data_IF_060693176291
#
_entry.id   IF_060693176291
#
_cell.length_a   1.000
_cell.length_b   1.000
_cell.length_c   1.000
_cell.angle_alpha   90.00
_cell.angle_beta   90.00
_cell.angle_gamma   90.00
#
_symmetry.space_group_name_H-M   'P 1'
#
loop_
_entity.id
_entity.type
_entity.pdbx_description
1 polymer ?
#
# COMPACT_ATOMS: atom_id res chain seq x y z
N UNK A 1 15.59 3.20 -13.31
CA UNK A 1 14.42 2.71 -12.32
C UNK A 1 12.79 3.37 -12.65
N UNK A 2 11.64 2.21 -12.32
CA UNK A 2 10.58 2.39 -13.10
C UNK A 2 9.66 2.94 -11.46
N UNK A 3 8.60 3.64 -11.88
CA UNK A 3 7.96 3.90 -10.44
C UNK A 3 6.37 3.14 -10.58
N UNK A 4 6.66 2.72 -9.31
CA UNK A 4 5.42 2.02 -8.80
C UNK A 4 4.54 2.39 -7.52
N UNK A 5 2.95 1.63 -7.59
CA UNK A 5 2.63 1.84 -6.36
C UNK A 5 1.77 0.44 -5.74
N UNK A 6 2.26 -0.35 -4.73
CA UNK A 6 1.57 -1.12 -3.92
C UNK A 6 0.65 -0.94 -3.26
N UNK A 7 -0.51 -1.53 -3.19
CA UNK A 7 -1.70 -1.58 -2.01
C UNK A 7 -1.89 -2.58 -1.61
N UNK A 8 -1.78 -3.08 -0.54
CA UNK A 8 -1.93 -4.39 0.81
C UNK A 8 -2.81 -3.80 1.70
N UNK A 9 -3.65 -5.20 1.84
CA UNK A 9 -4.43 -4.99 2.59
C UNK A 9 -3.85 -5.99 4.01
N UNK A 10 -3.58 -5.70 5.30
CA UNK A 10 -3.32 -6.50 6.44
C UNK A 10 -4.64 -6.85 7.51
N UNK A 11 -4.98 -7.70 7.77
CA UNK A 11 -5.83 -8.81 8.86
C UNK A 11 -6.16 -7.92 9.61
N UNK A 12 -7.68 -7.41 10.00
CA UNK A 12 -7.70 -6.28 10.88
C UNK A 12 -7.66 -7.17 12.73
N UNK A 13 -7.02 -8.23 12.55
CA UNK A 13 -6.75 -8.68 14.29
C UNK A 13 -5.59 -7.88 14.59
N UNK A 14 -4.80 -7.50 13.76
CA UNK A 14 -3.55 -6.53 14.30
C UNK A 14 -3.62 -5.81 15.10
N UNK A 15 -2.91 -5.67 16.03
CA UNK A 15 -2.98 -4.14 16.93
C UNK A 15 -2.14 -3.49 16.31
N UNK A 16 -2.38 -2.11 16.74
CA UNK A 16 -1.58 -0.99 16.64
C UNK A 16 -0.21 -0.94 16.09
N UNK A 17 0.38 -1.89 17.24
CA UNK A 17 2.15 -1.95 17.10
C UNK A 17 2.65 -2.94 15.68
N UNK A 18 1.61 -4.07 15.77
CA UNK A 18 1.84 -4.91 14.71
C UNK A 18 1.35 -4.28 13.47
N UNK A 19 0.47 -3.52 13.24
CA UNK A 19 0.20 -3.42 12.19
C UNK A 19 1.44 -2.62 11.39
N UNK A 20 2.28 -1.37 12.81
CA UNK A 20 3.30 -0.64 11.92
C UNK A 20 4.15 -1.84 11.81
N UNK A 21 4.65 -2.58 12.82
CA UNK A 21 5.83 -3.50 12.63
C UNK A 21 5.43 -4.23 11.02
N UNK A 22 4.37 -4.42 10.71
CA UNK A 22 4.31 -5.42 9.17
C UNK A 22 4.37 -4.19 7.97
N UNK A 23 3.83 -2.89 8.58
CA UNK A 23 4.54 -1.72 7.13
C UNK A 23 5.86 -1.66 7.43
N UNK A 24 6.39 -1.54 8.22
CA UNK A 24 7.89 -1.28 8.43
C UNK A 24 8.53 -2.40 7.93
N UNK A 25 8.16 -3.58 7.85
CA UNK A 25 8.80 -4.88 7.26
C UNK A 25 9.22 -4.31 5.76
N UNK A 26 8.03 -4.01 5.31
CA UNK A 26 7.81 -3.67 3.86
C UNK A 26 8.84 -2.56 3.56
N UNK A 27 8.68 -1.85 3.88
CA UNK A 27 8.95 -0.46 3.64
C UNK A 27 11.00 -0.48 3.46
N UNK A 28 11.62 -1.11 4.77
CA UNK A 28 12.29 -2.02 4.72
C UNK A 28 13.10 -2.65 4.21
N UNK A 29 12.35 -3.65 3.66
CA UNK A 29 12.40 -4.61 2.41
C UNK A 29 12.52 -4.12 1.29
N UNK A 30 11.81 -2.55 0.84
CA UNK A 30 11.99 -2.46 -0.52
C UNK A 30 13.29 -1.72 -0.70
N UNK A 31 13.89 -0.69 0.67
CA UNK A 31 14.79 0.58 0.51
C UNK A 31 16.48 -1.16 0.91
N UNK A 32 15.73 -2.12 1.22
CA UNK A 32 17.40 -2.86 1.11
C UNK A 32 17.77 -3.90 0.23
N UNK A 33 16.69 -3.85 -0.73
CA UNK A 33 16.76 -3.98 -2.14
C UNK A 33 16.89 -2.85 -3.68
N UNK A 34 17.25 -1.79 -2.89
CA UNK A 34 17.76 -0.95 -3.75
C UNK A 34 16.25 0.07 -4.07
N UNK A 35 15.18 -0.09 -3.45
CA UNK A 35 14.26 0.92 -3.85
C UNK A 35 14.20 2.26 -3.06
N UNK A 36 13.72 3.15 -4.02
CA UNK A 36 13.55 4.36 -3.47
C UNK A 36 11.96 4.66 -2.38
N UNK A 37 11.67 4.93 -1.65
CA UNK A 37 10.47 5.16 -1.03
C UNK A 37 10.52 6.68 -1.08
N UNK A 38 8.99 6.78 -2.44
CA UNK A 38 8.64 7.79 -2.19
C UNK A 38 7.39 8.57 -1.34
N UNK A 39 6.56 7.58 -0.79
CA UNK A 39 5.31 7.90 -0.47
C UNK A 39 5.01 6.95 0.61
N UNK A 40 4.33 6.55 1.87
CA UNK A 40 3.56 5.67 2.42
C UNK A 40 2.45 6.65 2.78
N UNK A 41 1.07 5.80 2.78
CA UNK A 41 -0.06 6.30 3.69
C UNK A 41 -0.84 4.76 3.90
N UNK A 42 -1.38 5.17 5.60
CA UNK A 42 -1.78 4.36 6.23
C UNK A 42 -3.21 4.77 6.31
N UNK A 43 -4.33 3.97 5.27
CA UNK A 43 -5.68 4.85 5.24
C UNK A 43 -6.57 3.86 6.39
N UNK A 44 -6.04 3.03 7.08
CA UNK A 44 -6.36 2.64 8.53
C UNK A 44 -7.87 1.46 8.25
N UNK A 45 -8.09 1.22 9.37
CA UNK A 45 -9.22 0.10 8.98
C UNK A 45 -10.67 0.53 7.89
N UNK A 46 -10.48 -0.03 6.99
CA UNK A 46 -12.02 -0.07 5.88
C UNK A 46 -12.08 -1.63 5.63
N UNK A 47 -13.89 -1.08 5.25
CA UNK A 47 -14.57 -2.03 4.96
C UNK A 47 -14.19 -2.65 3.83
N UNK A 48 -13.90 -4.23 3.18
CA UNK A 48 -13.50 -4.78 1.78
C UNK A 48 -15.12 -4.22 1.30
N UNK A 49 -14.86 -4.77 -0.07
CA UNK A 49 -16.04 -5.08 -0.97
C UNK A 49 -16.78 -5.89 -0.94
N UNK A 50 -15.68 -7.25 -0.81
CA UNK A 50 -16.70 -8.22 -0.24
C UNK A 50 -15.43 -9.35 0.60
N UNK A 51 -16.40 -9.97 1.36
CA UNK A 51 -15.02 -10.63 2.56
C UNK A 51 -13.64 -11.67 1.73
N UNK A 52 -12.98 -11.38 2.59
CA UNK A 52 -11.30 -12.23 1.98
C UNK A 52 -11.60 -12.86 3.19
N UNK A 53 -11.21 -14.90 3.49
CA UNK A 53 -10.22 -15.09 4.46
C UNK A 53 -12.12 -15.19 5.34
N UNK A 54 -13.21 -15.29 5.22
CA UNK A 54 -13.89 -14.56 6.06
C UNK A 54 -14.23 -13.16 6.84
N UNK A 55 -12.75 -12.34 6.55
CA UNK A 55 -13.20 -10.91 7.18
C UNK A 55 -13.46 -10.12 6.37
N UNK A 56 -14.21 -9.03 6.86
CA UNK A 56 -14.96 -7.78 6.06
C UNK A 56 -14.08 -6.71 6.69
N UNK A 57 -13.34 -6.34 6.93
CA UNK A 57 -12.58 -5.28 7.31
C UNK A 57 -10.97 -5.86 7.08
N UNK A 58 -10.31 -4.51 6.49
CA UNK A 58 -8.75 -5.08 6.72
C UNK A 58 -8.08 -3.12 6.81
N UNK A 59 -6.96 -3.60 6.98
CA UNK A 59 -6.32 -2.36 7.51
C UNK A 59 -5.46 -2.29 5.91
N UNK A 60 -5.70 -0.75 5.10
CA UNK A 60 -5.42 -0.34 3.81
C UNK A 60 -4.20 0.52 4.47
N UNK A 61 -2.69 0.07 3.72
CA UNK A 61 -1.78 0.34 3.43
C UNK A 61 -1.43 0.83 1.60
N UNK A 62 -0.03 1.71 1.29
CA UNK A 62 -0.17 2.08 0.06
C UNK A 62 1.19 2.35 0.38
N UNK A 63 1.97 1.65 -0.69
CA UNK A 63 3.63 2.72 -0.81
C UNK A 63 3.72 3.20 -2.25
N UNK A 64 4.32 4.04 -2.50
CA UNK A 64 4.27 4.66 -3.61
C UNK A 64 6.38 4.62 -3.72
N UNK A 65 6.80 3.99 -4.16
CA UNK A 65 8.12 3.90 -4.32
C UNK A 65 8.62 3.54 -5.97
N UNK A 66 10.32 4.20 -6.45
CA UNK A 66 10.86 3.96 -7.44
C UNK A 66 11.85 2.55 -7.32
N UNK A 67 12.15 1.66 -8.02
CA UNK A 67 12.38 0.63 -8.06
C UNK A 67 12.52 -0.14 -9.32
N UNK A 68 14.05 -1.44 -9.73
CA UNK A 68 13.75 -2.16 -10.93
C UNK A 68 13.06 -2.95 -11.13
N UNK A 69 12.56 -3.58 -12.41
CA UNK A 69 11.12 -4.26 -12.17
C UNK A 69 11.26 -5.38 -11.34
N UNK A 70 12.75 -5.86 -12.02
CA UNK A 70 13.09 -7.54 -10.62
C UNK A 70 12.76 -7.37 -9.81
N UNK A 71 12.36 -6.86 -8.67
CA UNK A 71 12.50 -6.12 -7.04
C UNK A 71 10.87 -6.43 -7.22
N UNK A 72 9.81 -6.32 -7.90
CA UNK A 72 8.27 -6.39 -8.02
C UNK A 72 8.66 -7.86 -8.10
N UNK A 73 8.86 -9.01 -8.34
CA UNK A 73 8.65 -10.49 -8.38
C UNK A 73 8.84 -10.69 -6.57
N UNK A 74 10.17 -10.13 -6.43
CA UNK A 74 10.46 -10.43 -4.77
C UNK A 74 9.30 -9.53 -3.77
N UNK A 75 9.07 -8.71 -3.81
CA UNK A 75 8.06 -8.11 -3.24
C UNK A 75 6.56 -8.93 -3.32
N UNK A 76 6.19 -9.06 -4.10
CA UNK A 76 5.19 -10.30 -4.21
C UNK A 76 4.89 -11.61 -3.45
N UNK A 77 6.29 -11.70 -3.22
CA UNK A 77 6.90 -13.14 -2.94
C UNK A 77 6.47 -13.14 -1.73
N UNK A 78 6.94 -11.99 -1.35
CA UNK A 78 6.92 -11.12 0.67
C UNK A 78 6.16 -10.85 1.28
N UNK A 79 5.03 -10.60 -0.09
CA UNK A 79 3.55 -10.08 0.62
C UNK A 79 2.94 -11.92 0.95
N UNK A 80 2.89 -12.57 0.20
CA UNK A 80 2.19 -13.98 -0.15
C UNK A 80 2.71 -14.83 1.30
N UNK A 81 4.00 -14.34 1.64
CA UNK A 81 4.92 -15.65 2.75
C UNK A 81 4.41 -14.78 4.20
N UNK A 82 3.65 -13.89 4.05
CA UNK A 82 3.72 -13.18 5.19
C UNK A 82 2.03 -13.51 5.80
N UNK A 83 1.76 -13.77 6.81
CA UNK A 83 0.27 -13.91 7.13
C UNK A 83 -0.60 -12.89 7.27
N UNK A 84 0.04 -12.12 7.14
CA UNK A 84 -1.07 -10.76 8.26
C UNK A 84 -1.56 -10.04 6.97
N UNK A 85 -0.98 -10.29 5.47
CA UNK A 85 -1.27 -9.46 4.34
C UNK A 85 -2.61 -10.39 3.93
N UNK A 86 -3.73 -10.01 3.63
CA UNK A 86 -4.93 -11.00 2.98
C UNK A 86 -4.61 -10.28 1.60
N UNK A 87 -4.25 -9.30 1.54
CA UNK A 87 -4.36 -8.89 0.04
C UNK A 87 -3.14 -8.26 -0.57
N UNK A 88 -3.11 -7.50 -2.12
CA UNK A 88 -2.19 -6.86 -2.39
C UNK A 88 -2.15 -6.84 -3.59
N UNK A 89 -1.69 -5.71 -4.20
CA UNK A 89 -1.58 -4.93 -5.73
C UNK A 89 -0.42 -4.34 -6.17
N UNK A 90 0.17 -4.54 -7.04
CA UNK A 90 1.14 -3.56 -7.27
C UNK A 90 0.72 -2.86 -8.60
N UNK A 91 1.28 -1.58 -9.02
CA UNK A 91 0.77 -1.34 -10.40
C UNK A 91 1.67 -0.57 -10.95
N UNK A 92 1.96 -0.49 -12.05
CA UNK A 92 2.90 0.15 -12.41
C UNK A 92 3.02 1.71 -12.91
N UNK A 93 3.29 2.67 -12.64
CA UNK A 93 3.28 4.00 -12.59
C UNK A 93 3.65 4.62 -14.08
N UNK A 94 2.82 4.84 -14.83
CA UNK A 94 3.69 5.20 -16.29
C UNK A 94 3.92 7.34 -15.93
N UNK A 95 4.15 7.89 -16.99
CA UNK A 95 4.72 9.11 -16.36
C UNK A 95 2.78 9.92 -16.02
N UNK A 96 2.25 9.98 -16.76
CA UNK A 96 0.60 10.53 -16.66
C UNK A 96 -0.14 10.10 -14.65
N UNK A 97 -0.07 8.50 -14.63
CA UNK A 97 -0.31 8.22 -13.64
C UNK A 97 0.46 8.63 -12.03
N UNK A 98 1.65 8.53 -12.63
CA UNK A 98 2.39 9.11 -11.05
C UNK A 98 2.42 10.72 -11.50
N UNK A 99 2.46 11.63 -12.35
CA UNK A 99 1.59 12.76 -12.34
C UNK A 99 0.47 12.60 -11.54
N UNK A 100 -0.76 11.91 -11.99
CA UNK A 100 -1.83 11.76 -10.95
C UNK A 100 -1.95 11.68 -9.79
N UNK A 101 -1.15 10.62 -9.09
CA UNK A 101 -0.53 10.69 -7.85
C UNK A 101 -0.05 11.33 -6.93
N UNK A 102 0.76 12.18 -7.65
CA UNK A 102 1.73 13.67 -7.31
C UNK A 102 0.38 14.71 -6.80
N UNK A 103 -0.69 14.46 -7.57
CA UNK A 103 -1.52 15.35 -7.54
C UNK A 103 -2.79 15.32 -6.72
N UNK A 104 -3.14 14.05 -6.34
CA UNK A 104 -3.72 13.48 -5.41
C UNK A 104 -3.28 14.00 -4.23
N UNK A 105 -2.45 12.98 -3.94
CA UNK A 105 -1.45 13.41 -2.65
C UNK A 105 -1.53 14.97 -1.97
N UNK A 106 -1.45 16.14 -3.08
CA UNK A 106 -1.46 17.39 -2.68
C UNK A 106 -2.76 17.59 -2.08
N UNK A 107 -4.14 17.02 -3.32
CA UNK A 107 -5.57 17.52 -3.06
C UNK A 107 -6.08 16.47 -1.29
N UNK A 108 -5.45 15.84 -1.22
CA UNK A 108 -5.61 14.35 -0.06
C UNK A 108 -5.05 15.46 1.45
N UNK A 109 -3.73 16.40 1.21
CA UNK A 109 -3.14 17.00 2.30
C UNK A 109 -4.05 18.31 2.30
N UNK A 110 -4.55 18.93 1.18
CA UNK A 110 -5.47 20.51 1.80
C UNK A 110 -6.99 19.73 1.92
N UNK A 111 -7.19 19.03 1.80
CA UNK A 111 -8.98 18.32 1.76
C UNK A 111 -9.61 16.78 2.59
N UNK A 112 -9.16 17.03 3.65
CA UNK A 112 -9.12 15.46 4.61
C UNK A 112 -9.97 14.68 4.04
N UNK A 113 -11.05 15.12 4.88
CA UNK A 113 -11.94 13.90 5.50
C UNK A 113 -13.08 13.35 4.31
N UNK A 114 -13.02 14.46 3.07
CA UNK A 114 -14.21 14.44 1.51
C UNK A 114 -13.59 13.32 1.19
N UNK A 115 -12.33 13.27 0.73
CA UNK A 115 -11.46 12.63 -0.09
C UNK A 115 -11.65 11.10 0.06
N UNK A 116 -11.22 10.50 1.80
CA UNK A 116 -11.24 9.22 2.24
C UNK A 116 -12.96 8.61 1.97
N UNK A 117 -13.81 9.57 2.09
CA UNK A 117 -15.32 9.10 1.89
C UNK A 117 -15.37 8.65 0.17
N UNK A 118 -14.70 8.95 -0.75
CA UNK A 118 -15.02 9.22 -1.98
C UNK A 118 -14.42 7.90 -2.29
N UNK A 119 -13.21 7.79 -1.85
CA UNK A 119 -12.23 6.69 -2.35
C UNK A 119 -12.50 5.31 -1.68
N UNK A 120 -13.93 5.21 -1.02
CA UNK A 120 -14.69 4.21 -0.06
C UNK A 120 -15.41 3.58 -1.32
N UNK A 121 -15.79 4.47 -2.07
CA UNK A 121 -16.82 3.90 -2.99
C UNK A 121 -16.08 3.08 -4.64
#
# INVERSE_FOLDING_TARGET
MNHYETVFILTPVLSDVQMKEAVEKFTTFLSNNGAEIVNVENWGLRKLAYPIQKKTTGFYNLIEFDAEPSLIKKLEIAFRRDERVIRFLTFFLDKYAAEYAAKRRSLKGAKTNNEEVKEEK
#
